data_IF_109766166729
#
_entry.id   IF_109766166729
#
_cell.length_a   1.000
_cell.length_b   1.000
_cell.length_c   1.000
_cell.angle_alpha   90.00
_cell.angle_beta   90.00
_cell.angle_gamma   90.00
#
_symmetry.space_group_name_H-M   'P 1'
#
loop_
_entity.id
_entity.type
_entity.pdbx_description
1 polymer ?
#
# COMPACT_ATOMS: atom_id res chain seq x y z
N UNK A 1 -11.03 -36.18 -34.43
CA UNK A 1 -10.39 -34.60 -33.75
C UNK A 1 -8.61 -35.25 -33.58
N UNK A 2 -8.05 -34.17 -34.37
CA UNK A 2 -6.78 -33.91 -34.16
C UNK A 2 -6.29 -34.16 -32.63
N UNK A 3 -4.83 -35.41 -32.62
CA UNK A 3 -3.79 -35.88 -31.43
C UNK A 3 -3.72 -34.13 -30.76
N UNK A 4 -3.63 -33.50 -31.30
CA UNK A 4 -3.44 -32.20 -30.84
C UNK A 4 -4.47 -31.68 -29.82
N UNK A 5 -5.85 -31.73 -30.28
CA UNK A 5 -6.70 -31.24 -29.76
C UNK A 5 -7.30 -32.28 -28.36
N UNK A 6 -7.09 -33.80 -28.18
CA UNK A 6 -7.06 -34.35 -27.11
C UNK A 6 -6.01 -34.12 -26.25
N UNK A 7 -4.88 -33.95 -26.73
CA UNK A 7 -3.64 -33.78 -25.60
C UNK A 7 -3.51 -32.12 -24.96
N UNK A 8 -4.67 -31.21 -25.66
CA UNK A 8 -4.71 -29.88 -25.32
C UNK A 8 -5.79 -28.98 -24.96
N UNK A 9 -7.28 -30.17 -24.55
CA UNK A 9 -8.45 -29.51 -24.45
C UNK A 9 -8.25 -29.40 -22.75
N UNK A 10 -9.06 -28.60 -21.84
CA UNK A 10 -9.41 -28.41 -20.26
C UNK A 10 -10.42 -28.49 -20.18
N UNK A 11 -11.56 -29.56 -19.57
CA UNK A 11 -12.95 -29.84 -19.23
C UNK A 11 -13.13 -28.31 -18.08
N UNK A 12 -13.79 -27.55 -18.30
CA UNK A 12 -14.09 -26.67 -17.46
C UNK A 12 -15.24 -26.23 -17.40
N UNK A 13 -15.42 -26.66 -16.07
CA UNK A 13 -17.35 -26.72 -15.24
C UNK A 13 -17.67 -25.56 -14.93
N UNK A 14 -18.58 -24.56 -15.15
CA UNK A 14 -19.36 -23.21 -15.11
C UNK A 14 -20.03 -23.69 -14.25
N UNK A 15 -20.04 -22.87 -13.34
CA UNK A 15 -21.48 -22.41 -12.53
C UNK A 15 -21.51 -21.21 -13.16
N UNK A 16 -22.92 -20.72 -13.19
CA UNK A 16 -23.86 -19.45 -13.40
C UNK A 16 -23.32 -18.66 -13.20
N UNK A 17 -22.55 -18.35 -11.82
CA UNK A 17 -21.95 -17.37 -11.06
C UNK A 17 -20.60 -16.98 -11.12
N UNK A 18 -19.90 -17.90 -11.92
CA UNK A 18 -18.56 -17.71 -11.63
C UNK A 18 -18.32 -17.21 -12.98
N UNK A 19 -17.03 -16.09 -12.88
CA UNK A 19 -16.07 -15.10 -14.15
C UNK A 19 -15.83 -16.69 -14.57
N UNK A 20 -15.54 -15.97 -16.19
CA UNK A 20 -15.53 -16.83 -17.39
C UNK A 20 -13.81 -17.53 -17.33
N UNK A 21 -12.97 -17.67 -16.20
CA UNK A 21 -11.48 -18.07 -16.78
C UNK A 21 -11.71 -19.40 -16.83
N UNK A 22 -10.73 -19.67 -18.15
CA UNK A 22 -10.03 -20.87 -18.32
C UNK A 22 -9.10 -21.42 -17.70
N UNK A 23 -8.97 -22.33 -16.64
CA UNK A 23 -8.01 -22.79 -15.68
C UNK A 23 -7.71 -23.95 -16.28
N UNK A 24 -6.21 -24.04 -15.59
CA UNK A 24 -5.79 -25.81 -16.12
C UNK A 24 -5.96 -26.47 -14.87
N UNK A 25 -5.93 -27.30 -14.83
CA UNK A 25 -6.51 -28.37 -14.15
C UNK A 25 -5.34 -27.92 -12.58
N UNK A 26 -3.58 -28.02 -12.83
CA UNK A 26 -3.12 -27.56 -11.55
C UNK A 26 -3.31 -25.58 -11.08
N UNK A 27 -4.20 -24.85 -11.57
CA UNK A 27 -4.51 -23.51 -11.34
C UNK A 27 -6.03 -23.88 -10.60
N UNK A 28 -6.36 -24.82 -11.31
CA UNK A 28 -7.81 -25.13 -10.49
C UNK A 28 -7.97 -25.40 -8.92
N UNK A 29 -6.48 -26.82 -9.24
CA UNK A 29 -6.60 -27.07 -7.88
C UNK A 29 -6.06 -25.91 -6.81
N UNK A 30 -4.89 -25.10 -7.36
CA UNK A 30 -4.18 -24.21 -6.13
C UNK A 30 -5.48 -23.04 -6.50
N UNK A 31 -6.27 -22.74 -7.39
CA UNK A 31 -7.26 -21.76 -6.71
C UNK A 31 -8.13 -22.56 -5.48
N UNK A 32 -9.03 -23.72 -5.53
CA UNK A 32 -10.06 -24.30 -4.86
C UNK A 32 -9.10 -24.13 -2.90
N UNK A 33 -7.46 -24.86 -3.36
CA UNK A 33 -7.01 -24.98 -2.26
C UNK A 33 -7.21 -23.77 -1.49
N UNK A 34 -6.92 -22.40 -1.78
CA UNK A 34 -6.94 -20.88 -1.60
C UNK A 34 -8.12 -20.54 -0.99
N UNK A 35 -9.25 -20.93 -1.68
CA UNK A 35 -10.64 -20.83 -1.26
C UNK A 35 -11.18 -21.38 -0.11
N UNK A 36 -10.48 -22.78 -0.39
CA UNK A 36 -11.03 -23.84 1.28
C UNK A 36 -9.84 -23.03 2.81
N UNK A 37 -9.02 -22.24 2.45
CA UNK A 37 -8.76 -21.35 3.64
C UNK A 37 -8.28 -20.17 3.53
N UNK A 38 -9.15 -19.67 2.60
CA UNK A 38 -9.16 -18.18 2.56
C UNK A 38 -10.20 -17.14 2.80
N UNK A 39 -9.76 -16.01 3.35
CA UNK A 39 -11.18 -15.00 3.46
C UNK A 39 -10.85 -13.09 3.22
N UNK A 40 -11.78 -13.07 2.27
CA UNK A 40 -11.73 -12.11 1.99
C UNK A 40 -10.99 -11.17 2.45
N UNK A 41 -9.96 -10.46 1.89
CA UNK A 41 -9.38 -9.43 3.09
C UNK A 41 -10.34 -8.11 3.15
N UNK A 42 -11.70 -7.81 2.76
CA UNK A 42 -12.43 -6.86 3.47
C UNK A 42 -13.17 -7.06 4.59
N UNK A 43 -12.85 -8.71 5.15
CA UNK A 43 -13.29 -8.80 6.52
C UNK A 43 -12.37 -9.29 7.24
N UNK A 44 -10.98 -8.70 6.95
CA UNK A 44 -10.03 -9.07 7.91
C UNK A 44 -10.52 -7.57 8.86
N UNK A 45 -9.60 -6.94 10.14
CA UNK A 45 -10.10 -6.44 11.00
C UNK A 45 -8.60 -5.36 10.19
N UNK A 46 -9.28 -4.51 9.25
CA UNK A 46 -8.58 -3.69 8.25
C UNK A 46 -9.32 -2.49 7.78
N UNK A 47 -8.56 -1.21 7.89
CA UNK A 47 -9.09 -0.61 7.13
C UNK A 47 -8.37 0.25 5.97
N UNK A 48 -9.04 0.39 4.62
CA UNK A 48 -8.48 0.88 3.11
C UNK A 48 -8.49 2.03 3.26
N UNK A 49 -7.48 3.13 2.82
CA UNK A 49 -7.94 4.21 2.32
C UNK A 49 -6.51 5.07 1.39
N UNK A 50 -7.12 5.86 0.74
CA UNK A 50 -6.01 6.97 -0.49
C UNK A 50 -5.01 7.77 0.82
N UNK A 51 -3.96 7.85 -0.27
CA UNK A 51 -3.13 8.94 0.22
C UNK A 51 -3.70 10.14 0.38
N UNK A 52 -3.11 11.18 0.85
CA UNK A 52 -3.63 12.55 0.66
C UNK A 52 -3.43 13.17 -0.44
N UNK A 53 -4.02 14.02 -0.79
CA UNK A 53 -4.57 14.93 -1.77
C UNK A 53 -4.53 16.45 -2.07
N UNK A 54 -3.31 16.83 -2.60
CA UNK A 54 -2.97 18.57 -2.04
C UNK A 54 -3.44 19.14 -2.92
N UNK A 55 -4.15 18.82 -4.05
CA UNK A 55 -5.24 19.71 -5.38
C UNK A 55 -3.68 20.40 -5.97
N UNK A 56 -2.70 20.64 -5.79
CA UNK A 56 -0.97 20.92 -6.38
C UNK A 56 -0.16 20.90 -5.31
N UNK A 57 0.74 19.76 -5.86
CA UNK A 57 1.90 19.26 -5.60
C UNK A 57 3.32 20.48 -5.50
N UNK A 58 3.01 21.15 -6.15
CA UNK A 58 4.17 22.25 -6.05
C UNK A 58 4.43 23.40 -4.89
N UNK A 59 3.13 23.45 -4.50
CA UNK A 59 3.00 24.69 -3.26
C UNK A 59 3.28 23.24 -1.99
N UNK A 60 3.03 22.41 -2.01
CA UNK A 60 2.54 21.66 -0.95
C UNK A 60 3.75 20.14 -0.75
N UNK A 61 4.09 19.63 -1.82
CA UNK A 61 5.56 18.90 -1.54
C UNK A 61 6.56 19.58 -2.09
N UNK A 62 7.18 19.47 -1.00
CA UNK A 62 8.36 20.71 -0.94
C UNK A 62 10.29 19.54 -0.71
N UNK A 63 11.27 19.29 -1.43
CA UNK A 63 12.37 19.04 -1.34
C UNK A 63 12.97 19.65 0.36
N UNK A 64 13.63 18.26 0.79
CA UNK A 64 14.64 19.11 2.04
C UNK A 64 15.58 20.12 2.03
N UNK A 65 15.92 20.46 1.32
CA UNK A 65 16.67 22.24 1.54
C UNK A 65 15.40 23.02 1.23
N UNK A 66 14.09 23.49 0.63
CA UNK A 66 13.43 23.80 0.81
C UNK A 66 12.59 23.80 2.49
N UNK A 67 12.29 22.72 2.78
CA UNK A 67 11.98 22.39 4.46
C UNK A 67 12.84 23.36 4.76
N UNK A 68 14.02 23.38 4.87
CA UNK A 68 15.55 23.78 5.82
C UNK A 68 14.65 25.18 5.60
N UNK A 69 14.93 25.81 4.40
CA UNK A 69 14.88 27.38 3.84
C UNK A 69 13.46 27.75 5.12
N UNK A 70 12.19 26.97 4.50
CA UNK A 70 11.14 27.44 5.65
C UNK A 70 11.44 27.56 6.92
N UNK A 71 12.36 26.78 7.64
CA UNK A 71 12.38 26.52 9.00
C UNK A 71 13.39 27.77 9.64
N UNK A 72 14.59 27.79 8.77
CA UNK A 72 15.33 28.56 8.88
C UNK A 72 14.44 30.24 8.87
N UNK A 73 13.25 30.64 8.01
CA UNK A 73 12.65 31.73 8.11
C UNK A 73 11.52 31.79 9.43
N UNK A 74 11.67 30.77 9.72
CA UNK A 74 10.71 31.08 10.93
C UNK A 74 11.36 32.06 12.35
N UNK A 75 10.66 33.05 12.75
CA UNK A 75 10.94 34.03 13.83
C UNK A 75 11.13 33.53 14.96
N UNK A 76 10.22 32.84 15.55
CA UNK A 76 10.66 32.22 17.05
C UNK A 76 11.01 30.49 16.98
N UNK A 77 11.84 30.00 18.39
CA UNK A 77 11.75 28.55 17.92
C UNK A 77 10.60 27.88 18.42
N UNK A 78 9.49 28.52 18.76
CA UNK A 78 8.08 27.46 18.98
C UNK A 78 7.56 27.63 17.82
N UNK A 79 7.14 28.68 16.56
CA UNK A 79 7.32 28.86 15.38
C UNK A 79 7.88 27.31 14.21
N UNK A 80 9.69 26.99 14.40
CA UNK A 80 9.92 26.68 13.92
C UNK A 80 9.27 24.82 14.34
N UNK A 81 9.75 25.09 15.71
CA UNK A 81 8.73 23.49 16.02
C UNK A 81 7.53 23.08 15.86
N UNK A 82 6.70 23.97 15.65
CA UNK A 82 5.15 23.73 15.58
C UNK A 82 5.31 23.44 13.53
N UNK A 83 6.18 24.08 12.94
CA UNK A 83 6.42 24.04 11.64
C UNK A 83 6.98 23.02 10.95
N UNK A 84 8.07 22.53 11.82
CA UNK A 84 8.54 21.27 11.68
C UNK A 84 7.80 19.84 12.15
N UNK A 85 6.84 19.86 13.50
CA UNK A 85 5.99 18.93 13.24
C UNK A 85 4.90 19.27 12.30
N UNK A 86 4.52 20.07 11.46
CA UNK A 86 3.77 20.24 10.48
C UNK A 86 3.63 19.68 9.16
N UNK A 87 5.36 19.97 9.39
CA UNK A 87 5.72 19.07 7.94
C UNK A 87 6.39 17.94 7.79
N UNK A 88 5.87 17.52 7.38
CA UNK A 88 5.82 15.46 7.25
C UNK A 88 6.26 14.83 6.33
N UNK A 89 7.49 13.66 6.64
CA UNK A 89 8.01 13.31 5.02
C UNK A 89 6.63 12.49 4.25
N UNK A 90 6.76 12.40 3.04
CA UNK A 90 5.57 11.49 2.01
C UNK A 90 6.68 10.74 1.28
N UNK A 91 5.50 9.58 1.02
CA UNK A 91 6.21 8.67 -0.05
C UNK A 91 4.79 8.88 -1.17
N UNK A 92 5.46 8.76 -2.40
CA UNK A 92 4.97 8.34 -3.40
C UNK A 92 4.62 6.79 -3.98
N UNK A 93 4.02 6.83 -5.08
CA UNK A 93 3.79 5.02 -5.28
C UNK A 93 5.08 4.56 -5.96
N UNK A 94 5.92 5.38 -6.93
CA UNK A 94 7.34 5.06 -7.08
C UNK A 94 8.31 4.80 -6.04
N UNK A 95 8.35 5.38 -5.12
CA UNK A 95 9.41 5.00 -4.17
C UNK A 95 8.81 3.84 -3.24
N UNK A 96 7.90 3.30 -3.00
CA UNK A 96 7.21 1.91 -2.37
C UNK A 96 7.86 0.85 -3.78
N UNK A 97 8.29 -0.17 -2.67
CA UNK A 97 9.24 -1.19 -3.32
C UNK A 97 8.42 -2.49 -2.32
N UNK A 98 8.83 -3.77 -2.47
CA UNK A 98 8.15 -5.19 -2.40
C UNK A 98 8.74 -5.04 -0.71
N UNK A 99 7.69 -5.05 0.23
CA UNK A 99 8.47 -4.80 1.76
C UNK A 99 9.19 -3.55 2.33
N UNK A 100 9.55 -2.92 1.73
CA UNK A 100 9.92 -1.61 2.23
C UNK A 100 10.24 -0.34 1.45
N UNK A 101 10.33 0.68 1.09
CA UNK A 101 10.50 2.19 0.29
C UNK A 101 11.93 2.72 0.06
N UNK A 102 11.88 3.42 -0.80
CA UNK A 102 13.22 4.07 -0.65
C UNK A 102 12.55 5.61 -0.94
N UNK A 103 12.68 6.40 0.37
CA UNK A 103 12.03 7.77 0.11
C UNK A 103 12.50 8.89 -0.18
N UNK A 104 12.38 9.53 -1.31
CA UNK A 104 12.79 10.69 -2.32
C UNK A 104 13.50 11.92 -1.75
N UNK A 105 13.73 11.81 -0.18
CA UNK A 105 13.58 13.23 0.47
C UNK A 105 12.91 14.43 0.11
N UNK A 106 11.25 14.18 0.02
CA UNK A 106 10.33 14.74 -0.23
C UNK A 106 9.50 15.37 1.04
N UNK A 107 8.91 16.12 0.86
CA UNK A 107 7.95 16.46 2.56
C UNK A 107 6.85 17.06 2.63
N UNK A 108 5.59 16.76 2.91
CA UNK A 108 4.78 17.52 2.40
C UNK A 108 4.00 18.61 3.74
N UNK A 109 3.79 19.28 3.10
CA UNK A 109 3.34 20.74 3.99
C UNK A 109 1.81 20.08 4.74
N UNK A 110 1.63 19.76 5.76
CA UNK A 110 0.13 19.07 6.07
C UNK A 110 -0.57 19.87 6.71
N UNK A 111 -0.73 21.42 5.96
CA UNK A 111 -1.59 21.80 6.55
C UNK A 111 -3.53 21.22 6.60
N UNK A 112 -3.67 20.09 7.33
CA UNK A 112 -4.79 19.70 7.26
C UNK A 112 -6.24 20.63 7.75
N UNK A 113 -7.15 20.29 7.12
CA UNK A 113 -8.36 20.67 7.29
C UNK A 113 -9.01 20.83 8.75
N UNK A 114 -8.33 19.86 9.46
CA UNK A 114 -9.35 19.17 10.77
C UNK A 114 -9.74 18.45 10.67
N UNK A 115 -10.51 17.68 11.77
CA UNK A 115 -11.40 16.38 11.64
C UNK A 115 -12.39 17.30 13.11
N UNK A 116 -13.85 17.53 12.22
CA UNK A 116 -14.84 17.59 12.96
C UNK A 116 -15.21 17.21 14.28
N UNK A 117 -15.37 18.28 14.98
CA UNK A 117 -14.91 17.38 16.45
C UNK A 117 -14.24 16.69 17.55
N UNK A 118 -12.70 16.66 16.47
CA UNK A 118 -11.96 15.71 17.39
C UNK A 118 -10.61 16.36 17.35
N UNK A 119 -10.28 17.35 15.68
CA UNK A 119 -8.98 18.04 15.72
C UNK A 119 -9.13 19.34 15.05
N UNK A 120 -9.34 20.61 15.36
CA UNK A 120 -9.20 21.79 14.81
C UNK A 120 -8.24 22.05 13.11
N UNK A 121 -8.59 22.67 11.88
CA UNK A 121 -8.07 23.03 11.25
C UNK A 121 -6.44 23.89 11.38
N UNK A 122 -5.33 23.57 10.61
CA UNK A 122 -4.32 24.23 10.66
C UNK A 122 -4.79 25.51 10.84
N UNK A 123 -4.53 26.80 11.33
CA UNK A 123 -4.80 28.13 11.15
C UNK A 123 -3.45 28.56 10.52
N UNK A 124 -3.18 29.18 9.07
CA UNK A 124 -1.91 29.42 8.45
C UNK A 124 -1.36 30.67 9.09
N UNK A 125 -2.33 31.66 9.71
CA UNK A 125 -1.60 32.73 10.04
C UNK A 125 -0.74 32.52 11.54
N UNK A 126 -0.75 31.27 12.03
CA UNK A 126 -0.25 30.51 13.31
C UNK A 126 1.81 30.16 12.77
N UNK A 127 1.60 30.22 11.47
CA UNK A 127 2.92 29.81 10.75
C UNK A 127 3.54 30.68 9.66
N UNK A 128 3.90 31.97 9.94
CA UNK A 128 4.43 33.21 8.65
C UNK A 128 5.04 32.61 8.32
N UNK A 129 6.22 32.12 8.51
CA UNK A 129 7.42 31.41 7.26
C UNK A 129 6.51 30.27 6.23
N UNK A 130 5.51 29.48 6.90
CA UNK A 130 4.97 28.49 5.45
C UNK A 130 3.93 29.12 4.95
N UNK A 131 3.69 30.49 5.58
CA UNK A 131 2.21 31.54 4.73
C UNK A 131 3.26 32.00 3.60
N UNK A 132 4.23 32.14 3.78
CA UNK A 132 5.00 33.17 2.93
C UNK A 132 5.75 32.49 1.75
N UNK A 133 5.79 30.73 1.92
CA UNK A 133 5.62 29.75 0.98
C UNK A 133 4.94 29.35 0.12
N UNK A 134 3.31 29.48 0.95
CA UNK A 134 2.64 29.26 0.49
C UNK A 134 1.54 30.37 -0.73
N UNK A 135 1.95 31.74 -0.21
CA UNK A 135 2.05 33.03 -0.58
C UNK A 135 2.41 33.03 -2.16
N UNK A 136 3.52 32.56 -2.78
CA UNK A 136 4.32 32.22 -3.80
C UNK A 136 3.15 31.74 -4.81
N UNK A 137 2.80 30.61 -4.38
CA UNK A 137 1.98 29.47 -5.32
C UNK A 137 0.40 30.02 -5.45
N UNK A 138 -0.22 31.24 -4.62
CA UNK A 138 -1.78 31.55 -4.24
C UNK A 138 -2.14 31.50 -5.73
N UNK A 139 -1.83 32.18 -6.85
CA UNK A 139 -2.78 32.07 -8.00
C UNK A 139 -3.23 30.72 -8.16
N UNK A 140 -2.53 29.85 -7.90
CA UNK A 140 -3.04 28.03 -7.83
C UNK A 140 -3.78 27.72 -6.67
N UNK A 141 -3.21 27.59 -5.62
CA UNK A 141 -3.74 27.23 -4.77
C UNK A 141 -5.57 27.91 -4.46
N UNK A 142 -5.56 29.20 -4.28
CA UNK A 142 -6.76 29.98 -4.15
C UNK A 142 -7.53 29.22 -5.29
N UNK A 143 -7.54 28.43 -6.28
CA UNK A 143 -7.81 28.13 -7.75
C UNK A 143 -8.10 26.92 -8.02
N UNK A 144 -7.76 26.16 -6.59
CA UNK A 144 -8.22 24.76 -6.86
C UNK A 144 -8.99 23.85 -6.34
N UNK A 145 -9.58 23.28 -6.95
CA UNK A 145 -10.85 21.98 -6.60
C UNK A 145 -10.62 21.60 -5.01
N UNK A 146 -9.79 20.80 -5.32
CA UNK A 146 -9.09 20.04 -4.35
C UNK A 146 -8.22 20.57 -2.81
N UNK A 147 -9.13 21.77 -2.14
CA UNK A 147 -8.72 22.39 -0.63
C UNK A 147 -9.62 22.14 0.32
N UNK A 148 -9.11 22.80 1.95
CA UNK A 148 -9.80 22.47 2.49
C UNK A 148 -10.97 23.91 2.48
N UNK A 149 -11.06 24.70 4.17
CA UNK A 149 -11.95 25.65 3.98
C UNK A 149 -11.05 26.76 3.81
N UNK A 150 -9.92 27.19 3.44
CA UNK A 150 -9.02 27.97 2.79
C UNK A 150 -8.00 27.38 1.75
N UNK A 151 -7.64 28.47 1.25
CA UNK A 151 -6.85 27.86 0.17
C UNK A 151 -5.40 27.15 0.95
N UNK A 152 -4.80 27.63 2.01
CA UNK A 152 -4.27 27.43 2.91
C UNK A 152 -4.21 25.61 3.04
N UNK A 153 -5.20 25.18 3.58
CA UNK A 153 -5.40 23.62 4.30
C UNK A 153 -5.52 22.61 2.41
N UNK A 154 -5.50 21.70 2.78
CA UNK A 154 -5.34 20.58 2.45
C UNK A 154 -6.62 19.94 2.39
N UNK A 155 -7.59 19.30 1.68
CA UNK A 155 -8.89 18.76 1.20
C UNK A 155 -9.09 18.26 2.95
N UNK A 156 -10.45 17.89 2.74
CA UNK A 156 -11.02 17.21 4.18
C UNK A 156 -10.44 15.76 4.21
N UNK A 157 -10.09 15.41 4.92
CA UNK A 157 -9.59 13.70 5.41
C UNK A 157 -10.18 13.63 6.89
N UNK A 158 -11.02 12.32 6.78
CA UNK A 158 -11.52 12.08 7.75
C UNK A 158 -10.60 10.65 8.99
N UNK A 159 -9.73 10.16 7.86
CA UNK A 159 -9.00 9.45 8.77
C UNK A 159 -7.38 9.75 8.89
N UNK A 160 -7.12 11.26 9.00
CA UNK A 160 -5.59 11.75 8.94
C UNK A 160 -5.02 10.91 10.39
N UNK A 161 -5.49 10.68 11.39
CA UNK A 161 -5.12 10.01 12.59
C UNK A 161 -4.23 8.61 11.97
N UNK A 162 -4.94 7.68 11.32
CA UNK A 162 -4.58 6.68 10.37
C UNK A 162 -3.11 6.56 9.67
N UNK A 163 -2.74 8.30 9.61
CA UNK A 163 -1.24 8.73 8.82
C UNK A 163 -0.06 8.36 10.43
N UNK A 164 -0.23 8.85 11.20
CA UNK A 164 0.44 8.07 12.46
C UNK A 164 0.41 7.06 12.66
N UNK A 165 -0.31 5.82 12.41
CA UNK A 165 -0.09 4.47 12.67
C UNK A 165 1.27 3.64 11.94
N UNK A 166 1.07 2.41 12.45
CA UNK A 166 1.76 1.63 11.37
C UNK A 166 0.94 1.38 10.20
N UNK A 167 1.16 0.98 9.17
CA UNK A 167 0.34 0.58 7.72
C UNK A 167 1.02 0.47 6.77
N UNK A 168 0.50 -0.76 5.72
CA UNK A 168 1.23 -1.16 4.78
C UNK A 168 -0.03 -0.31 3.48
N UNK A 169 1.63 0.27 2.87
CA UNK A 169 1.29 1.15 1.51
C UNK A 169 1.72 0.17 0.01
N UNK A 170 0.80 0.79 -0.74
CA UNK A 170 1.05 0.42 -2.12
C UNK A 170 0.54 1.29 -3.13
N UNK A 171 1.36 1.54 -4.44
CA UNK A 171 0.90 2.77 -5.79
C UNK A 171 -0.17 1.91 -6.08
N UNK A 172 -1.04 2.15 -6.70
CA UNK A 172 -2.21 2.09 -6.97
C UNK A 172 -2.09 1.32 -8.76
N UNK A 173 -0.89 1.45 -9.12
CA UNK A 173 -0.39 1.24 -10.86
C UNK A 173 0.82 0.35 -10.30
N UNK A 174 1.59 -0.84 -10.65
CA UNK A 174 2.42 -1.61 -10.49
C UNK A 174 2.40 -2.66 -11.56
N UNK A 175 3.88 -3.05 -11.74
CA UNK A 175 3.83 -4.36 -12.17
C UNK A 175 4.05 -5.72 -11.87
N UNK A 176 4.52 -5.29 -10.43
CA UNK A 176 4.27 -6.41 -9.43
C UNK A 176 3.33 -5.78 -7.89
N UNK A 177 3.48 -7.03 -7.24
CA UNK A 177 3.11 -6.85 -5.99
C UNK A 177 4.30 -6.01 -5.26
N UNK A 178 3.90 -4.62 -4.94
CA UNK A 178 4.89 -4.03 -3.74
C UNK A 178 4.19 -3.22 -3.02
N UNK A 179 4.10 -4.05 -2.08
CA UNK A 179 3.64 -3.93 -0.75
C UNK A 179 4.52 -3.37 0.46
N UNK A 180 4.86 -2.31 0.73
CA UNK A 180 5.39 -1.60 2.47
C UNK A 180 5.49 -1.66 3.35
N UNK A 181 5.98 -1.87 4.10
CA UNK A 181 5.21 -1.81 6.03
C UNK A 181 6.33 -0.42 6.20
N UNK A 182 5.32 0.41 6.36
CA UNK A 182 5.94 1.77 7.42
C UNK A 182 5.48 1.16 9.02
N UNK A 183 5.84 1.24 9.88
CA UNK A 183 6.15 0.46 11.07
C UNK A 183 5.86 1.41 12.00
N UNK A 184 6.57 2.77 11.71
CA UNK A 184 6.52 3.96 12.73
C UNK A 184 5.72 5.32 12.68
N UNK A 185 4.88 5.01 11.82
CA UNK A 185 3.78 6.27 11.26
C UNK A 185 4.15 7.09 10.81
N UNK A 186 5.18 7.48 10.50
CA UNK A 186 6.17 8.75 10.27
C UNK A 186 5.46 9.64 8.66
N UNK A 187 5.40 8.41 8.02
CA UNK A 187 5.26 8.96 6.65
C UNK A 187 3.84 8.97 6.07
N UNK A 188 3.87 9.88 5.36
CA UNK A 188 2.47 10.20 4.94
C UNK A 188 2.52 9.66 3.27
N UNK A 189 1.35 8.81 2.66
CA UNK A 189 1.17 8.38 1.42
C UNK A 189 0.59 9.30 0.95
N UNK A 190 1.32 9.54 -0.31
CA UNK A 190 0.38 10.84 -1.40
C UNK A 190 -0.82 10.18 -2.31
N UNK A 191 -1.29 10.85 -3.01
CA UNK A 191 -2.73 10.44 -3.65
C UNK A 191 -2.89 9.44 -4.64
N UNK A 192 -1.48 9.19 -5.11
CA UNK A 192 -1.46 7.57 -5.98
C UNK A 192 -1.21 6.16 -5.26
N UNK A 193 -1.20 6.63 -4.30
CA UNK A 193 -1.01 5.04 -3.48
C UNK A 193 -2.06 5.34 -2.12
N UNK A 194 -2.23 4.00 -1.93
CA UNK A 194 -3.21 3.40 -0.86
C UNK A 194 -2.04 2.96 0.32
N UNK A 195 -2.89 2.96 1.62
CA UNK A 195 -2.61 2.26 2.94
C UNK A 195 -3.75 1.39 3.31
N UNK A 196 -3.10 0.95 4.48
CA UNK A 196 -3.96 -0.15 4.91
C UNK A 196 -3.43 -0.42 6.79
N UNK A 197 -4.04 0.33 7.65
CA UNK A 197 -4.46 0.41 8.83
C UNK A 197 -5.09 -1.30 9.83
N UNK A 198 -4.69 -1.60 10.52
CA UNK A 198 -5.66 -2.21 11.67
C UNK A 198 -4.82 -3.38 11.91
N UNK A 199 -5.09 -4.61 11.93
CA UNK A 199 -4.74 -5.85 12.99
C UNK A 199 -3.59 -6.44 11.55
N UNK A 200 -2.62 -7.68 12.46
CA UNK A 200 -2.01 -7.92 11.70
C UNK A 200 -1.36 -7.98 10.23
N UNK A 201 -1.11 -6.49 10.51
CA UNK A 201 -0.39 -5.79 9.78
C UNK A 201 0.91 -6.72 8.77
N UNK A 202 1.96 -7.20 10.02
CA UNK A 202 3.20 -8.09 9.10
C UNK A 202 2.56 -9.18 8.45
N UNK A 203 1.94 -10.13 9.21
CA UNK A 203 1.17 -11.22 8.19
C UNK A 203 0.70 -10.66 6.91
N UNK A 204 -0.27 -9.74 6.71
CA UNK A 204 -1.00 -9.62 5.64
C UNK A 204 -0.01 -9.15 4.06
N UNK A 205 1.24 -8.34 5.24
CA UNK A 205 2.42 -7.44 4.27
C UNK A 205 3.37 -9.23 3.50
N UNK A 206 3.35 -10.07 4.36
CA UNK A 206 4.01 -11.19 3.67
C UNK A 206 2.86 -11.84 2.59
N UNK A 207 1.50 -12.33 3.42
CA UNK A 207 0.62 -12.68 2.10
C UNK A 207 0.81 -11.70 0.84
N UNK A 208 0.38 -10.74 1.18
CA UNK A 208 -0.35 -9.84 -0.32
C UNK A 208 1.51 -9.38 -1.04
N UNK A 209 2.31 -9.76 -0.61
CA UNK A 209 3.94 -9.65 -1.49
C UNK A 209 3.96 -10.98 -2.14
N UNK A 210 3.57 -11.98 -1.61
CA UNK A 210 3.98 -13.65 -2.09
C UNK A 210 3.50 -14.01 -3.41
N UNK A 211 4.38 -14.64 -4.28
CA UNK A 211 4.09 -15.68 -5.94
C UNK A 211 2.24 -15.95 -5.45
N UNK A 212 1.95 -16.46 -4.81
CA UNK A 212 0.90 -16.70 -4.65
C UNK A 212 -0.58 -15.96 -4.74
N UNK A 213 -0.05 -15.09 -3.83
CA UNK A 213 -1.33 -13.86 -4.05
C UNK A 213 -1.33 -12.85 -4.98
N UNK A 214 0.22 -12.83 -5.62
CA UNK A 214 0.13 -12.61 -7.18
C UNK A 214 -0.43 -13.07 -8.17
N UNK A 215 -0.01 -14.58 -7.77
CA UNK A 215 -0.56 -15.22 -9.46
C UNK A 215 -2.02 -15.03 -8.99
N UNK A 216 -2.47 -15.37 -7.78
CA UNK A 216 -4.45 -15.27 -7.44
C UNK A 216 -5.11 -14.46 -7.79
N UNK A 217 -4.08 -13.01 -7.82
CA UNK A 217 -4.81 -11.63 -8.21
C UNK A 217 -4.86 -11.47 -9.66
N UNK A 218 -3.97 -12.27 -10.20
CA UNK A 218 -3.82 -11.79 -11.65
C UNK A 218 -4.82 -12.53 -12.53
N UNK A 219 -5.93 -13.40 -12.00
CA UNK A 219 -6.80 -14.02 -12.23
C UNK A 219 -8.10 -13.43 -12.48
N UNK A 220 -8.26 -12.50 -10.88
CA UNK A 220 -9.30 -12.02 -11.00
C UNK A 220 -9.12 -10.58 -10.61
N UNK A 221 -8.19 -9.73 -10.50
CA UNK A 221 -7.66 -8.49 -10.86
C UNK A 221 -7.85 -7.83 -12.38
N UNK A 222 -8.11 -6.54 -12.11
CA UNK A 222 -8.08 -5.50 -13.62
C UNK A 222 -6.43 -5.29 -14.15
N UNK A 223 -6.25 -6.29 -15.16
CA UNK A 223 -5.14 -5.38 -16.26
C UNK A 223 -5.45 -3.69 -16.80
N UNK A 224 -4.35 -2.94 -17.19
CA UNK A 224 -4.54 -2.02 -18.18
C UNK A 224 -4.23 -2.36 -19.43
N UNK A 225 -3.86 -3.34 -19.68
CA UNK A 225 -3.90 -3.98 -20.98
C UNK A 225 -2.15 -3.40 -21.46
N UNK A 226 -1.52 -3.21 -20.43
CA UNK A 226 0.04 -2.50 -20.87
C UNK A 226 1.37 -3.80 -20.37
N UNK A 227 0.50 -4.89 -19.80
CA UNK A 227 1.43 -5.44 -18.08
C UNK A 227 1.36 -4.76 -17.33
N UNK A 228 0.74 -3.86 -16.99
CA UNK A 228 1.20 -3.54 -15.27
C UNK A 228 -0.91 -4.00 -14.68
N UNK A 229 -0.77 -4.14 -13.42
CA UNK A 229 -2.14 -4.56 -12.82
C UNK A 229 -2.68 -2.78 -12.01
N UNK A 230 -3.89 -2.96 -11.87
CA UNK A 230 -4.32 -1.88 -11.06
C UNK A 230 -4.36 -2.53 -9.50
N UNK A 231 -3.99 -2.03 -8.24
CA UNK A 231 -4.26 -2.45 -7.65
C UNK A 231 -4.61 -1.91 -6.68
N UNK A 232 -6.48 -1.70 -6.77
CA UNK A 232 -6.90 -0.38 -6.54
C UNK A 232 -7.93 -1.19 -4.69
N UNK A 233 -8.76 -0.24 -4.62
CA UNK A 233 -9.12 -0.78 -3.01
C UNK A 233 -10.01 -1.84 -3.36
N UNK A 234 -11.21 -1.58 -4.11
CA UNK A 234 -12.08 -2.61 -4.21
C UNK A 234 -11.97 -4.28 -5.26
N UNK A 235 -10.42 -3.98 -5.49
CA UNK A 235 -9.95 -5.20 -6.50
C UNK A 235 -9.07 -6.30 -4.90
N UNK A 236 -7.98 -5.66 -4.17
CA UNK A 236 -7.55 -5.83 -3.17
C UNK A 236 -8.83 -6.30 -1.82
N UNK A 237 -9.47 -5.72 -1.67
CA UNK A 237 -10.53 -6.25 -0.49
C UNK A 237 -11.37 -7.74 -1.04
N UNK A 238 -11.27 -8.10 -2.35
CA UNK A 238 -11.93 -9.57 -2.91
C UNK A 238 -10.91 -10.14 -2.89
N UNK A 239 -9.62 -9.94 -2.25
CA UNK A 239 -8.53 -11.16 -2.38
C UNK A 239 -8.56 -11.86 -1.25
N UNK A 240 -8.48 -13.37 -1.67
CA UNK A 240 -8.63 -14.49 -0.42
C UNK A 240 -7.05 -14.28 0.69
N UNK A 241 -7.04 -14.26 1.96
CA UNK A 241 -5.90 -14.12 2.81
C UNK A 241 -6.24 -15.57 3.10
N UNK A 242 -5.33 -16.05 2.90
CA UNK A 242 -5.07 -17.61 4.40
C UNK A 242 -5.45 -17.11 5.72
N UNK A 243 -6.39 -17.95 6.35
CA UNK A 243 -6.84 -17.88 7.56
C UNK A 243 -5.29 -19.00 8.51
N UNK A 244 -4.33 -18.16 9.07
CA UNK A 244 -3.23 -19.00 9.78
C UNK A 244 -3.88 -19.17 11.15
N UNK A 245 -2.95 -20.32 11.64
CA UNK A 245 -2.92 -20.71 12.92
C UNK A 245 -2.76 -19.36 14.16
N UNK A 246 -2.44 -19.14 15.32
CA UNK A 246 -1.35 -18.45 15.69
C UNK A 246 0.00 -18.34 15.66
N UNK A 247 0.40 -19.77 15.59
CA UNK A 247 1.69 -19.98 15.30
C UNK A 247 2.24 -19.68 14.24
N UNK A 248 1.75 -19.87 13.04
CA UNK A 248 2.34 -19.44 11.98
C UNK A 248 2.35 -17.91 12.03
N UNK A 249 1.28 -17.18 12.20
CA UNK A 249 1.01 -16.14 12.18
C UNK A 249 2.02 -15.87 12.97
N UNK A 250 2.15 -15.84 14.10
CA UNK A 250 3.19 -15.30 15.07
C UNK A 250 5.10 -15.41 14.27
N UNK A 251 4.93 -16.97 13.42
CA UNK A 251 6.20 -17.06 13.01
C UNK A 251 6.63 -15.86 11.97
N UNK A 252 5.61 -15.67 10.76
CA UNK A 252 5.52 -14.80 10.41
C UNK A 252 5.46 -13.24 10.62
N UNK A 253 5.00 -13.07 11.45
CA UNK A 253 5.32 -11.44 12.02
C UNK A 253 7.13 -11.66 12.61
N UNK A 254 7.16 -12.59 13.43
CA UNK A 254 8.76 -12.53 13.69
C UNK A 254 9.96 -11.88 13.07
N UNK A 255 9.99 -12.74 11.68
CA UNK A 255 10.54 -12.58 10.31
C UNK A 255 10.01 -11.44 9.83
N UNK A 256 9.08 -10.86 9.98
CA UNK A 256 9.40 -9.00 9.38
C UNK A 256 10.12 -8.46 10.31
N UNK A 257 9.37 -8.48 11.44
CA UNK A 257 10.51 -7.78 12.92
C UNK A 257 12.47 -8.53 13.05
N UNK A 258 12.53 -9.36 12.33
CA UNK A 258 13.74 -9.65 12.43
C UNK A 258 14.57 -8.99 10.77
N UNK A 259 13.33 -8.66 9.87
CA UNK A 259 13.92 -7.92 8.92
C UNK A 259 14.39 -6.62 9.06
N UNK A 260 12.98 -5.88 10.07
CA UNK A 260 12.98 -4.73 10.02
C UNK A 260 14.00 -4.19 11.53
N UNK A 261 14.59 -5.39 11.67
CA UNK A 261 15.13 -5.09 12.96
C UNK A 261 16.83 -5.17 12.43
N UNK A 262 17.06 -5.38 10.98
CA UNK A 262 18.70 -6.36 10.27
C UNK A 262 18.79 -7.26 10.57
N UNK A 263 18.08 -8.14 10.97
CA UNK A 263 18.91 -9.11 11.45
C UNK A 263 18.77 -10.29 10.23
N UNK A 264 17.48 -10.20 9.22
CA UNK A 264 17.41 -11.46 7.99
C UNK A 264 17.43 -10.21 6.91
N UNK A 265 17.93 -10.42 6.07
CA UNK A 265 17.80 -10.02 4.45
C UNK A 265 16.26 -10.04 4.23
N UNK A 266 15.63 -9.20 3.09
CA UNK A 266 14.95 -9.22 2.44
C UNK A 266 14.26 -10.12 1.70
N UNK A 267 15.20 -10.93 1.20
CA UNK A 267 15.29 -11.97 0.28
C UNK A 267 15.08 -13.47 1.30
N UNK A 268 15.50 -13.89 2.65
CA UNK A 268 15.58 -14.47 3.51
C UNK A 268 14.02 -14.60 4.38
N UNK A 269 13.27 -12.67 4.43
CA UNK A 269 11.91 -12.83 4.74
C UNK A 269 11.02 -13.42 3.76
N UNK A 270 11.29 -13.16 2.36
CA UNK A 270 10.56 -13.51 1.13
C UNK A 270 10.41 -14.68 1.44
N UNK A 271 11.50 -15.33 1.55
CA UNK A 271 11.52 -16.74 1.42
C UNK A 271 11.09 -18.19 2.25
N UNK A 272 11.32 -17.37 3.54
CA UNK A 272 10.90 -18.02 4.98
C UNK A 272 9.13 -18.09 5.03
N UNK A 273 8.70 -16.52 4.74
CA UNK A 273 7.06 -16.22 4.45
C UNK A 273 6.51 -17.13 3.66
N UNK A 274 7.00 -17.06 2.30
CA UNK A 274 6.19 -17.76 1.52
C UNK A 274 6.33 -19.90 1.74
N UNK A 275 7.73 -20.08 1.93
CA UNK A 275 7.53 -21.41 2.75
C UNK A 275 6.01 -21.56 3.49
N UNK A 276 6.30 -20.75 4.75
CA UNK A 276 5.00 -20.73 5.09
C UNK A 276 3.60 -20.65 4.84
N UNK A 277 3.57 -19.26 4.11
CA UNK A 277 1.89 -19.37 3.07
C UNK A 277 1.89 -20.80 2.46
N UNK A 278 2.60 -21.12 1.97
CA UNK A 278 2.55 -22.55 1.07
C UNK A 278 1.87 -23.47 1.92
N UNK A 279 2.72 -23.71 3.15
CA UNK A 279 2.04 -24.99 3.74
C UNK A 279 0.74 -24.61 4.60
N UNK A 280 0.38 -23.11 4.76
CA UNK A 280 -1.08 -22.87 5.34
C UNK A 280 -1.60 -23.52 4.25
N UNK A 281 -1.63 -23.18 3.04
CA UNK A 281 -2.91 -23.37 1.82
C UNK A 281 -2.04 -24.70 1.21
N UNK A 282 -1.67 -25.82 1.55
CA UNK A 282 -1.30 -26.95 1.59
C UNK A 282 -1.23 -26.97 -0.27
N UNK A 283 -0.50 -26.47 -0.49
CA UNK A 283 0.44 -26.33 -1.68
C UNK A 283 1.26 -27.68 -2.07
N UNK A 284 1.44 -28.61 -2.89
CA UNK A 284 2.21 -29.11 -2.80
C UNK A 284 3.18 -28.87 -3.88
N UNK A 285 4.36 -30.05 -4.43
CA UNK A 285 5.74 -29.64 -5.16
C UNK A 285 5.43 -28.71 -6.44
N UNK A 286 4.81 -29.42 -7.09
CA UNK A 286 4.37 -28.78 -8.77
C UNK A 286 3.75 -27.49 -8.60
N UNK A 287 2.64 -27.50 -7.46
CA UNK A 287 1.61 -25.83 -7.44
C UNK A 287 2.69 -25.21 -7.29
N UNK A 288 3.74 -25.02 -6.11
CA UNK A 288 4.69 -24.43 -5.86
C UNK A 288 5.64 -23.84 -7.11
N UNK A 289 6.40 -25.04 -7.61
CA UNK A 289 6.89 -24.08 -8.74
C UNK A 289 6.31 -23.74 -9.79
N UNK A 290 4.94 -23.74 -9.92
CA UNK A 290 4.15 -23.54 -11.14
C UNK A 290 3.92 -22.13 -10.85
N UNK A 291 3.88 -21.64 -9.53
CA UNK A 291 3.09 -20.44 -9.12
C UNK A 291 4.28 -19.59 -8.95
N UNK A 292 5.71 -20.42 -8.75
CA UNK A 292 7.10 -19.17 -9.04
C UNK A 292 7.86 -19.61 -10.08
N UNK A 293 7.24 -20.45 -10.85
CA UNK A 293 7.77 -19.82 -12.23
C UNK A 293 6.75 -18.93 -13.02
N UNK A 294 5.20 -18.31 -12.74
CA UNK A 294 5.22 -17.25 -13.04
C UNK A 294 5.37 -16.30 -12.34
N UNK A 295 5.58 -16.07 -11.03
CA UNK A 295 5.89 -15.03 -10.59
C UNK A 295 6.68 -15.16 -9.65
N UNK A 296 8.50 -15.28 -10.00
CA UNK A 296 9.42 -15.56 -9.07
C UNK A 296 9.42 -14.62 -8.17
N UNK A 297 10.16 -15.48 -6.55
CA UNK A 297 9.68 -14.50 -5.40
C UNK A 297 11.48 -13.52 -5.97
N UNK A 298 11.08 -12.54 -6.03
CA UNK A 298 11.95 -11.55 -6.29
C UNK A 298 11.83 -10.47 -5.57
N UNK A 299 13.21 -9.61 -4.92
CA UNK A 299 12.85 -8.96 -3.83
C UNK A 299 13.89 -7.47 -4.74
#
# INVERSE_FOLDING_TARGET
MSNFVQQQHSICSFSNEDSWVILSPIEQSIKRKIESVGTPLKDWDIQIYRGILTGYNDAFIISTEKRDEILANCITEEERQRTAELIRPILRGRDIKRYGYDWANLWLINTHNGVKGVMPRVDIMEYPALKAHLDQHWDKISKRADKGDTPYNLRNCAYLEDFNHPKIVWGEISDRSKFAYESKGEYIPEATTFLMSGSNLPYLLCVLNSPLSEWFFSKVGTTTGVGTVRWKKYTIQELLIPIADIKDMQKINQYVYDYINGNISIENLAVKANETIYSIVGLNKDEIAYVENYYPTIV
#
